data_IF_933515478884
#
_entry.id   IF_933515478884
#
_cell.length_a   1.000
_cell.length_b   1.000
_cell.length_c   1.000
_cell.angle_alpha   90.00
_cell.angle_beta   90.00
_cell.angle_gamma   90.00
#
_symmetry.space_group_name_H-M   'P 1'
#
loop_
_entity.id
_entity.type
_entity.pdbx_description
1 polymer ?
#
# COMPACT_ATOMS: atom_id res chain seq x y z
N UNK A 1 29.49 -14.04 -2.39
CA UNK A 1 29.54 -12.19 -3.07
C UNK A 1 29.36 -11.20 -2.20
N UNK A 2 29.23 -10.08 -2.25
CA UNK A 2 29.06 -8.89 -1.22
C UNK A 2 27.67 -8.80 -2.18
N UNK A 3 27.05 -8.74 -1.17
CA UNK A 3 25.47 -8.55 -1.68
C UNK A 3 25.20 -7.05 -1.67
N UNK A 4 24.93 -6.37 -2.76
CA UNK A 4 24.74 -4.80 -2.61
C UNK A 4 23.59 -4.34 -2.25
N UNK A 5 23.60 -3.53 -1.27
CA UNK A 5 22.31 -3.15 -0.67
C UNK A 5 21.38 -1.95 -1.27
N UNK A 6 22.22 -1.46 -1.96
CA UNK A 6 21.58 -0.61 -2.66
C UNK A 6 20.61 -1.04 -3.61
N UNK A 7 19.30 -0.43 -4.04
CA UNK A 7 18.83 -0.42 -5.13
C UNK A 7 19.23 -0.20 -6.52
N UNK A 8 19.22 -1.14 -7.47
CA UNK A 8 19.80 -0.64 -8.98
C UNK A 8 18.11 -0.53 -9.70
N UNK A 9 18.28 0.78 -10.64
CA UNK A 9 17.41 0.39 -11.65
C UNK A 9 17.16 -0.57 -12.97
N UNK A 10 16.39 -0.77 -13.10
CA UNK A 10 16.99 -1.55 -14.45
C UNK A 10 16.78 -1.34 -15.76
N UNK A 11 18.45 -1.37 -16.38
CA UNK A 11 18.87 -1.00 -17.57
C UNK A 11 17.84 -1.20 -18.72
N UNK A 12 17.19 -0.88 -19.83
CA UNK A 12 16.27 -0.42 -20.48
C UNK A 12 16.31 -1.74 -21.94
N UNK A 13 17.14 -1.98 -21.66
CA UNK A 13 17.94 -3.64 -22.73
C UNK A 13 17.16 -4.50 -21.89
N UNK A 14 17.13 -4.78 -20.32
CA UNK A 14 16.66 -6.16 -19.78
C UNK A 14 15.49 -6.04 -19.58
N UNK A 15 14.36 -4.97 -19.54
CA UNK A 15 13.64 -4.23 -19.43
C UNK A 15 12.69 -4.84 -20.98
N UNK A 16 13.14 -4.27 -21.96
CA UNK A 16 13.05 -4.99 -23.08
C UNK A 16 12.84 -6.02 -23.25
N UNK A 17 14.09 -6.47 -22.74
CA UNK A 17 14.19 -8.14 -23.07
C UNK A 17 13.14 -9.13 -22.38
N UNK A 18 12.87 -8.46 -21.09
CA UNK A 18 11.86 -9.03 -20.43
C UNK A 18 10.37 -9.30 -20.90
N UNK A 19 10.00 -7.95 -21.24
CA UNK A 19 8.91 -7.85 -22.02
C UNK A 19 8.56 -8.33 -23.25
N UNK A 20 10.15 -9.01 -23.97
CA UNK A 20 9.74 -9.47 -25.42
C UNK A 20 9.56 -10.77 -25.30
N UNK A 21 10.13 -11.60 -23.86
CA UNK A 21 9.87 -12.85 -22.98
C UNK A 21 8.58 -13.03 -22.78
N UNK A 22 7.71 -12.04 -21.96
CA UNK A 22 6.87 -12.63 -21.51
C UNK A 22 5.59 -12.11 -22.96
N UNK A 23 5.73 -11.54 -24.01
CA UNK A 23 4.47 -11.30 -24.97
C UNK A 23 4.97 -11.61 -25.99
N UNK A 24 5.49 -12.25 -26.40
CA UNK A 24 6.51 -13.35 -27.46
C UNK A 24 5.82 -14.16 -27.18
N UNK A 25 5.28 -15.28 -26.55
CA UNK A 25 4.28 -16.42 -26.40
C UNK A 25 2.92 -16.37 -26.69
N UNK A 26 2.04 -15.59 -26.24
CA UNK A 26 0.86 -15.46 -26.26
C UNK A 26 0.59 -15.02 -27.79
N UNK A 27 0.92 -13.83 -28.50
CA UNK A 27 1.45 -13.11 -29.67
C UNK A 27 1.52 -13.80 -30.88
N UNK A 28 2.53 -15.07 -30.81
CA UNK A 28 2.84 -16.39 -31.70
C UNK A 28 1.86 -17.09 -31.73
N UNK A 29 1.18 -17.65 -30.69
CA UNK A 29 -0.19 -18.52 -30.38
C UNK A 29 -1.32 -17.91 -31.53
N UNK A 30 -1.67 -16.64 -30.78
CA UNK A 30 -2.46 -15.78 -31.50
C UNK A 30 -2.40 -15.25 -33.00
N UNK A 31 -1.40 -15.02 -33.61
CA UNK A 31 -0.77 -14.78 -34.68
C UNK A 31 -1.12 -16.13 -35.65
N UNK A 32 -0.32 -17.27 -35.11
CA UNK A 32 -0.93 -18.48 -35.67
C UNK A 32 -1.75 -19.35 -35.43
N UNK A 33 -2.80 -19.08 -34.84
CA UNK A 33 -3.83 -19.53 -35.00
C UNK A 33 -5.09 -18.56 -35.89
N UNK A 34 -4.78 -17.06 -35.76
CA UNK A 34 -5.49 -16.13 -36.77
C UNK A 34 -5.24 -16.93 -38.29
N UNK A 35 -3.67 -16.59 -38.33
CA UNK A 35 -3.44 -17.03 -39.90
C UNK A 35 -3.80 -18.94 -40.16
N UNK A 36 -3.60 -19.83 -39.22
CA UNK A 36 -5.16 -21.07 -39.93
C UNK A 36 -6.28 -20.66 -39.81
N UNK A 37 -6.79 -20.01 -39.45
CA UNK A 37 -8.12 -19.49 -39.49
C UNK A 37 -8.39 -18.73 -40.69
N UNK A 38 -7.78 -17.58 -40.58
CA UNK A 38 -7.72 -16.98 -42.38
C UNK A 38 -7.48 -17.43 -43.68
N UNK A 39 -6.77 -18.82 -43.42
CA UNK A 39 -5.69 -20.13 -44.59
C UNK A 39 -7.37 -20.76 -44.78
N UNK A 40 -8.15 -21.52 -43.47
CA UNK A 40 -9.32 -21.85 -43.45
C UNK A 40 -10.30 -21.37 -43.89
N UNK A 41 -10.61 -19.90 -44.40
CA UNK A 41 -11.71 -19.12 -45.34
C UNK A 41 -12.07 -19.68 -46.14
N UNK A 42 -12.91 -20.26 -47.19
CA UNK A 42 -13.98 -20.31 -48.47
C UNK A 42 -14.76 -20.07 -48.42
N UNK A 43 -14.91 -19.43 -50.19
CA UNK A 43 -15.45 -18.92 -50.37
C UNK A 43 -16.52 -19.33 -51.39
N UNK A 44 -17.83 -19.60 -51.71
CA UNK A 44 -19.11 -20.06 -52.26
C UNK A 44 -19.29 -18.89 -53.43
N UNK A 45 -19.69 -19.60 -54.36
CA UNK A 45 -21.02 -18.26 -55.12
C UNK A 45 -22.09 -18.63 -55.76
N UNK A 46 -23.03 -18.35 -55.37
CA UNK A 46 -24.46 -18.93 -55.60
C UNK A 46 -25.14 -17.77 -56.97
N UNK A 47 -24.68 -17.67 -57.98
CA UNK A 47 -25.14 -17.05 -59.24
C UNK A 47 -24.67 -15.77 -58.72
N UNK A 48 -25.31 -14.73 -58.46
CA UNK A 48 -24.63 -13.27 -57.93
C UNK A 48 -24.44 -13.31 -56.35
N UNK A 49 -24.66 -13.96 -55.59
CA UNK A 49 -24.01 -14.05 -53.91
C UNK A 49 -23.27 -14.73 -53.57
N UNK A 50 -22.27 -14.18 -52.96
CA UNK A 50 -20.98 -14.49 -52.53
C UNK A 50 -21.07 -14.78 -51.35
N UNK A 51 -20.80 -16.11 -50.38
CA UNK A 51 -21.09 -16.32 -49.19
C UNK A 51 -19.09 -16.68 -48.93
N UNK A 52 -19.31 -16.41 -47.85
CA UNK A 52 -17.85 -17.12 -47.08
C UNK A 52 -18.23 -17.71 -46.03
N UNK A 53 -17.21 -18.55 -45.86
CA UNK A 53 -17.23 -19.95 -44.15
C UNK A 53 -15.82 -19.00 -43.58
N UNK A 54 -16.20 -18.42 -42.37
CA UNK A 54 -15.42 -18.24 -41.35
C UNK A 54 -15.80 -19.07 -40.26
N UNK A 55 -15.97 -20.26 -40.34
CA UNK A 55 -16.46 -21.33 -39.10
C UNK A 55 -14.93 -21.32 -38.85
N UNK A 56 -13.87 -22.00 -39.60
CA UNK A 56 -12.47 -21.69 -39.06
C UNK A 56 -11.73 -20.28 -38.40
N UNK A 57 -11.93 -19.28 -38.79
CA UNK A 57 -11.59 -18.32 -38.14
C UNK A 57 -12.15 -18.22 -37.18
N UNK A 58 -13.70 -18.20 -36.92
CA UNK A 58 -13.95 -18.04 -35.36
C UNK A 58 -13.54 -19.51 -34.53
N UNK A 59 -13.31 -20.37 -35.01
CA UNK A 59 -12.79 -21.60 -34.00
C UNK A 59 -11.46 -21.18 -33.93
N UNK A 60 -10.32 -21.09 -34.70
CA UNK A 60 -9.38 -20.91 -34.65
C UNK A 60 -8.87 -19.69 -33.86
N UNK A 61 -9.54 -18.44 -33.83
CA UNK A 61 -8.97 -17.94 -33.44
C UNK A 61 -9.59 -16.91 -32.35
N UNK A 62 -10.45 -17.91 -32.20
CA UNK A 62 -11.60 -17.95 -30.34
C UNK A 62 -10.42 -18.94 -29.64
N UNK A 63 -10.43 -20.09 -30.02
CA UNK A 63 -9.12 -21.00 -29.24
C UNK A 63 -7.74 -20.00 -29.24
N UNK A 64 -7.31 -19.21 -29.84
CA UNK A 64 -6.02 -18.06 -29.80
C UNK A 64 -6.13 -17.29 -28.65
N UNK A 65 -7.32 -16.39 -28.89
CA UNK A 65 -7.28 -15.31 -28.29
C UNK A 65 -7.92 -16.31 -26.50
N UNK A 66 -8.34 -17.47 -26.10
CA UNK A 66 -8.44 -17.99 -24.97
C UNK A 66 -7.46 -18.09 -24.57
N UNK A 67 -6.52 -19.02 -25.18
CA UNK A 67 -5.10 -19.08 -24.42
C UNK A 67 -4.16 -17.99 -24.53
N UNK A 68 -4.21 -16.90 -25.05
CA UNK A 68 -3.80 -15.65 -24.96
C UNK A 68 -4.29 -14.97 -23.64
N UNK A 69 -6.05 -15.14 -23.18
CA UNK A 69 -6.22 -14.40 -22.64
C UNK A 69 -5.73 -15.41 -21.14
N UNK A 70 -6.02 -16.62 -21.34
CA UNK A 70 -5.31 -17.68 -19.94
C UNK A 70 -3.93 -17.02 -19.43
N UNK A 71 -3.13 -17.19 -20.63
CA UNK A 71 -1.52 -16.95 -20.47
C UNK A 71 -1.22 -15.62 -19.53
N UNK A 72 -2.22 -14.49 -20.18
CA UNK A 72 -2.05 -13.13 -19.63
C UNK A 72 -2.83 -13.21 -18.61
N UNK A 73 -3.74 -13.84 -18.02
CA UNK A 73 -4.55 -13.71 -16.77
C UNK A 73 -3.55 -14.18 -15.51
N UNK A 74 -2.29 -15.35 -16.10
CA UNK A 74 -2.07 -16.50 -15.29
C UNK A 74 -0.53 -15.52 -15.14
N UNK A 75 0.04 -14.88 -15.96
CA UNK A 75 1.43 -13.96 -15.32
C UNK A 75 0.80 -12.81 -14.71
N UNK A 76 0.02 -12.30 -15.15
CA UNK A 76 -0.74 -10.88 -14.51
C UNK A 76 -0.75 -11.52 -12.85
N UNK A 77 -1.26 -12.57 -12.41
CA UNK A 77 -1.65 -13.01 -11.55
C UNK A 77 -0.75 -13.13 -10.90
N UNK A 78 0.64 -13.66 -11.19
CA UNK A 78 2.12 -13.87 -10.84
C UNK A 78 2.60 -13.11 -10.33
N UNK A 79 2.95 -11.65 -11.25
CA UNK A 79 3.25 -10.48 -11.42
C UNK A 79 3.30 -9.60 -9.93
N UNK A 80 1.45 -9.99 -10.02
CA UNK A 80 0.74 -8.77 -9.30
C UNK A 80 1.20 -9.65 -7.51
N UNK A 81 1.20 -10.67 -7.69
CA UNK A 81 1.65 -11.29 -5.92
C UNK A 81 2.89 -10.86 -5.86
N UNK A 82 3.97 -11.31 -6.44
CA UNK A 82 5.46 -11.70 -6.44
C UNK A 82 6.33 -10.26 -7.56
N UNK A 83 6.08 -9.65 -7.89
CA UNK A 83 6.46 -9.19 -8.78
C UNK A 83 7.62 -9.69 -9.67
N UNK A 84 7.47 -10.63 -10.37
CA UNK A 84 7.73 -11.76 -11.13
C UNK A 84 6.89 -12.25 -12.34
N UNK A 85 7.49 -12.31 -13.62
CA UNK A 85 7.43 -12.67 -14.94
C UNK A 85 8.70 -13.78 -15.12
N UNK A 86 8.05 -14.55 -16.10
CA UNK A 86 9.27 -15.48 -16.78
C UNK A 86 10.33 -14.34 -17.36
N UNK A 87 9.62 -13.84 -18.14
CA UNK A 87 10.77 -12.20 -18.68
C UNK A 87 11.82 -11.69 -17.56
N UNK A 88 11.12 -10.93 -16.39
CA UNK A 88 11.93 -10.13 -15.54
C UNK A 88 12.48 -11.77 -14.76
N UNK A 89 12.14 -13.04 -14.17
CA UNK A 89 13.27 -13.84 -14.03
C UNK A 89 14.35 -14.11 -14.30
N UNK A 90 14.28 -14.41 -15.58
CA UNK A 90 15.54 -14.53 -16.72
C UNK A 90 16.49 -13.42 -17.10
N UNK A 91 15.90 -12.06 -16.95
CA UNK A 91 16.43 -10.65 -17.53
C UNK A 91 17.11 -10.52 -15.79
N UNK A 92 16.68 -11.09 -15.02
CA UNK A 92 17.20 -10.78 -12.83
C UNK A 92 16.64 -9.36 -13.30
N UNK A 93 15.60 -9.05 -13.39
CA UNK A 93 14.67 -8.11 -12.92
C UNK A 93 13.47 -7.81 -12.23
N UNK A 94 12.98 -7.49 -10.82
CA UNK A 94 11.72 -7.68 -10.67
C UNK A 94 10.88 -6.18 -10.63
N UNK A 95 9.52 -6.23 -10.81
CA UNK A 95 8.54 -5.15 -10.46
C UNK A 95 7.71 -5.19 -9.48
N UNK A 96 7.86 -3.67 -9.07
CA UNK A 96 7.45 -3.40 -7.58
C UNK A 96 6.94 -2.25 -7.44
N UNK A 97 5.55 -1.97 -6.37
CA UNK A 97 4.94 -0.94 -5.69
C UNK A 97 5.76 0.41 -6.07
N UNK A 98 5.41 1.43 -5.54
CA UNK A 98 6.08 2.44 -4.69
C UNK A 98 7.20 2.75 -3.62
N UNK A 99 6.70 1.56 -3.01
CA UNK A 99 7.26 1.31 -1.23
C UNK A 99 8.15 -0.11 -1.23
N UNK A 100 7.81 -0.64 -2.29
CA UNK A 100 9.25 -2.08 -2.78
C UNK A 100 8.20 -3.51 -2.70
N UNK A 101 6.72 -3.02 -2.65
CA UNK A 101 6.36 -4.15 -2.10
C UNK A 101 5.55 -4.94 -3.69
N UNK A 102 5.04 -5.93 -3.30
CA UNK A 102 4.15 -6.47 -4.54
C UNK A 102 3.23 -5.40 -5.42
N UNK A 103 3.85 -5.43 -6.75
CA UNK A 103 2.73 -4.25 -7.61
C UNK A 103 1.05 -4.39 -7.72
N UNK A 104 0.82 -5.09 -6.82
CA UNK A 104 -1.12 -5.35 -7.08
C UNK A 104 -1.27 -5.62 -8.66
N UNK A 105 -2.87 -6.30 -8.59
CA UNK A 105 -4.03 -6.66 -9.68
C UNK A 105 -3.80 -5.53 -10.43
N UNK A 106 -4.42 -4.37 -9.59
CA UNK A 106 -4.69 -2.18 -10.84
C UNK A 106 -3.64 -2.68 -11.18
N UNK A 107 -2.49 -1.86 -11.02
CA UNK A 107 -1.14 -1.70 -11.19
C UNK A 107 -0.72 -2.54 -12.78
N UNK A 108 -0.77 -3.77 -12.02
CA UNK A 108 -0.54 -4.82 -13.15
C UNK A 108 -1.33 -5.08 -14.89
N UNK A 109 -2.52 -4.60 -14.06
CA UNK A 109 -3.61 -4.95 -15.18
C UNK A 109 -3.57 -3.65 -16.40
N UNK A 110 -3.31 -1.84 -15.71
CA UNK A 110 -3.28 -0.96 -15.90
C UNK A 110 -1.90 -1.27 -17.02
N UNK A 111 -0.70 -1.49 -16.91
CA UNK A 111 0.60 -1.30 -17.13
C UNK A 111 0.66 -2.74 -18.28
N UNK A 112 0.10 -3.44 -18.35
CA UNK A 112 -0.74 -4.63 -19.72
C UNK A 112 -0.97 -3.75 -20.48
N UNK A 113 -2.78 -3.07 -20.52
CA UNK A 113 -3.39 -2.38 -21.03
C UNK A 113 -2.53 -1.64 -21.89
N UNK A 114 -1.92 -0.49 -21.56
CA UNK A 114 -0.54 0.42 -21.83
C UNK A 114 -0.21 -0.10 -23.20
N UNK A 115 0.65 -0.77 -22.55
CA UNK A 115 1.61 -1.47 -23.62
C UNK A 115 1.18 -2.48 -24.45
N UNK A 116 0.15 -3.50 -24.47
CA UNK A 116 -0.84 -4.15 -25.26
C UNK A 116 -1.79 -3.34 -25.96
N UNK A 117 -2.07 -2.02 -25.77
CA UNK A 117 -2.84 -0.84 -26.05
C UNK A 117 -2.53 -1.32 -27.42
N UNK A 118 -1.21 -1.02 -28.38
CA UNK A 118 -1.40 -1.46 -30.18
C UNK A 118 -1.73 -3.09 -30.54
N UNK A 119 -1.91 -3.95 -29.93
CA UNK A 119 -2.25 -5.16 -29.64
C UNK A 119 -4.10 -5.45 -30.03
N UNK A 120 -4.14 -5.00 -29.04
CA UNK A 120 -5.90 -4.60 -28.74
C UNK A 120 -6.30 -3.78 -30.12
N UNK A 121 -5.95 -2.86 -30.51
CA UNK A 121 -6.44 -1.81 -31.79
C UNK A 121 -6.40 -2.75 -33.02
N UNK A 122 -5.36 -3.97 -33.01
CA UNK A 122 -5.03 -4.54 -33.98
C UNK A 122 -6.35 -5.95 -33.79
N UNK A 123 -6.42 -6.02 -33.39
CA UNK A 123 -7.54 -7.18 -33.14
C UNK A 123 -8.86 -6.92 -33.41
N UNK A 124 -9.11 -5.00 -32.69
CA UNK A 124 -10.03 -4.59 -33.09
C UNK A 124 -10.16 -4.64 -34.17
N UNK A 125 -9.36 -3.96 -35.09
CA UNK A 125 -8.97 -4.25 -36.89
C UNK A 125 -9.45 -5.18 -37.57
N UNK A 126 -8.99 -5.88 -37.02
CA UNK A 126 -9.41 -7.81 -37.43
C UNK A 126 -10.88 -7.97 -37.42
N UNK A 127 -11.18 -7.93 -36.34
CA UNK A 127 -12.67 -8.19 -35.96
C UNK A 127 -13.56 -7.19 -36.91
N UNK A 128 -13.54 -5.90 -36.99
CA UNK A 128 -14.19 -4.94 -38.57
C UNK A 128 -13.68 -4.90 -39.87
N UNK A 129 -12.46 -6.20 -39.84
CA UNK A 129 -12.20 -7.18 -41.19
C UNK A 129 -13.02 -8.24 -41.07
N UNK A 130 -13.16 -8.41 -40.23
CA UNK A 130 -14.36 -9.97 -40.46
C UNK A 130 -15.71 -9.39 -40.75
N UNK A 131 -16.00 -8.59 -39.82
CA UNK A 131 -17.65 -8.16 -39.60
C UNK A 131 -17.58 -7.75 -41.01
N UNK A 132 -17.15 -6.53 -41.83
CA UNK A 132 -17.23 -6.04 -43.27
C UNK A 132 -16.70 -6.85 -44.31
N UNK A 133 -16.47 -7.86 -43.87
CA UNK A 133 -15.27 -9.17 -45.01
C UNK A 133 -14.73 -8.22 -46.06
N UNK A 134 -14.07 -7.76 -45.81
CA UNK A 134 -12.83 -6.99 -46.00
C UNK A 134 -11.35 -7.70 -46.24
N UNK A 135 -11.75 -8.85 -46.74
CA UNK A 135 -10.75 -9.72 -46.77
C UNK A 135 -9.62 -9.86 -48.01
N UNK A 136 -10.03 -9.18 -49.03
CA UNK A 136 -8.97 -8.46 -49.82
C UNK A 136 -7.50 -7.18 -49.24
N UNK A 137 -8.45 -6.21 -48.90
CA UNK A 137 -7.26 -5.42 -48.45
C UNK A 137 -6.65 -5.86 -46.82
N UNK A 138 -7.15 -7.33 -45.95
CA UNK A 138 -6.91 -7.66 -44.77
C UNK A 138 -5.33 -7.27 -44.16
N UNK A 139 -4.88 -7.96 -45.53
CA UNK A 139 -3.06 -7.86 -44.98
C UNK A 139 -2.74 -6.32 -44.94
N UNK A 140 -3.20 -5.38 -45.46
CA UNK A 140 -2.75 -3.86 -45.96
C UNK A 140 -3.05 -2.93 -44.77
N UNK A 141 -4.34 -3.59 -44.11
CA UNK A 141 -4.94 -3.24 -43.02
C UNK A 141 -3.98 -3.39 -41.62
N UNK A 142 -4.29 -4.79 -41.25
CA UNK A 142 -3.46 -5.72 -40.48
C UNK A 142 -1.93 -5.31 -40.31
N UNK A 143 -1.32 -5.23 -41.36
CA UNK A 143 0.25 -5.71 -40.83
C UNK A 143 0.83 -4.49 -40.73
N UNK A 144 0.67 -3.54 -41.76
CA UNK A 144 0.95 -2.29 -40.47
C UNK A 144 0.51 -2.09 -38.92
N UNK A 145 -0.48 -2.25 -38.55
CA UNK A 145 -0.71 -2.12 -37.33
C UNK A 145 -0.64 -3.15 -36.57
N UNK A 146 0.05 -4.23 -36.55
CA UNK A 146 0.84 -5.24 -35.88
C UNK A 146 2.28 -4.61 -35.57
N UNK A 147 2.63 -3.84 -37.06
CA UNK A 147 4.36 -3.07 -36.85
C UNK A 147 3.94 -2.39 -35.91
N UNK A 148 3.05 -1.44 -36.22
CA UNK A 148 2.67 0.12 -35.49
C UNK A 148 2.10 -0.10 -33.86
N UNK A 149 1.92 -1.50 -33.74
CA UNK A 149 1.50 -1.79 -32.33
C UNK A 149 2.92 -2.28 -31.65
N UNK A 150 3.62 -3.36 -31.65
CA UNK A 150 5.00 -3.80 -31.60
C UNK A 150 5.88 -2.99 -31.58
N UNK A 151 5.74 -1.34 -32.33
CA UNK A 151 6.34 -0.41 -31.96
C UNK A 151 6.05 0.27 -30.91
N UNK A 152 5.49 0.51 -31.04
CA UNK A 152 4.41 1.17 -29.36
C UNK A 152 5.04 0.34 -28.69
N UNK A 153 4.73 -0.82 -28.28
CA UNK A 153 5.23 -1.36 -27.24
C UNK A 153 6.81 -1.18 -26.97
N UNK A 154 7.61 -1.65 -27.76
CA UNK A 154 8.89 -1.58 -27.55
C UNK A 154 9.10 0.10 -27.35
N UNK A 155 8.66 0.95 -27.86
CA UNK A 155 8.46 2.33 -27.44
C UNK A 155 7.95 2.17 -26.02
N UNK A 156 7.20 2.58 -25.27
CA UNK A 156 5.99 2.24 -24.01
C UNK A 156 7.31 1.79 -23.23
N UNK A 157 8.04 0.60 -23.80
CA UNK A 157 8.99 -0.20 -22.71
C UNK A 157 10.39 0.47 -22.35
N UNK A 158 10.95 0.72 -23.43
CA UNK A 158 12.52 1.70 -23.53
C UNK A 158 11.79 3.07 -23.35
N UNK A 159 10.81 3.83 -23.30
CA UNK A 159 10.56 5.05 -22.46
C UNK A 159 10.80 5.84 -20.92
N UNK A 160 11.56 4.21 -20.42
CA UNK A 160 12.01 4.31 -19.35
C UNK A 160 13.94 5.58 -19.31
N UNK A 161 14.03 5.14 -20.72
CA UNK A 161 15.29 6.76 -21.13
C UNK A 161 14.91 8.18 -21.03
N UNK A 162 13.48 8.45 -20.94
CA UNK A 162 13.21 9.45 -20.95
C UNK A 162 12.81 9.98 -19.10
N UNK A 163 12.97 8.85 -18.40
CA UNK A 163 13.07 9.24 -16.75
C UNK A 163 13.63 10.06 -16.23
N UNK A 164 13.92 10.89 -16.37
CA UNK A 164 14.69 12.54 -15.88
C UNK A 164 14.58 11.95 -14.13
N UNK A 165 13.81 11.50 -13.27
CA UNK A 165 13.87 11.79 -12.17
C UNK A 165 14.51 10.00 -11.38
N UNK A 166 14.94 9.06 -12.28
CA UNK A 166 15.47 8.00 -11.65
C UNK A 166 15.63 6.94 -12.92
N UNK A 167 15.08 6.72 -14.20
CA UNK A 167 15.56 5.36 -14.92
C UNK A 167 14.49 4.70 -14.61
N UNK A 168 13.39 4.48 -13.29
CA UNK A 168 12.77 3.53 -12.92
C UNK A 168 11.56 3.25 -13.25
N UNK A 169 10.73 4.25 -14.24
CA UNK A 169 9.44 4.62 -14.30
C UNK A 169 9.36 4.67 -16.11
N UNK A 170 8.97 3.67 -17.01
CA UNK A 170 8.26 4.38 -18.41
C UNK A 170 6.88 4.64 -18.58
N UNK A 171 6.50 5.17 -19.71
CA UNK A 171 4.89 5.61 -19.20
C UNK A 171 3.91 4.43 -19.35
N UNK A 172 4.10 3.38 -19.40
CA UNK A 172 3.49 2.37 -18.42
C UNK A 172 3.68 2.24 -16.74
N UNK A 173 4.55 1.98 -16.42
CA UNK A 173 4.64 2.12 -15.23
C UNK A 173 4.75 3.33 -14.22
N UNK A 174 4.70 4.29 -14.82
CA UNK A 174 3.96 5.65 -14.47
C UNK A 174 2.48 5.69 -13.79
N UNK A 175 1.42 5.81 -14.11
CA UNK A 175 0.12 5.44 -14.45
C UNK A 175 -0.33 4.47 -12.99
N UNK A 176 0.97 3.26 -13.70
CA UNK A 176 0.65 2.20 -12.73
C UNK A 176 1.16 1.93 -11.44
N UNK A 177 2.40 3.24 -10.66
CA UNK A 177 2.64 3.98 -9.78
C UNK A 177 3.67 2.43 -10.10
N UNK A 178 4.31 1.92 -10.34
CA UNK A 178 5.37 0.34 -10.72
C UNK A 178 6.96 0.95 -10.81
N UNK A 179 7.45 0.37 -9.89
CA UNK A 179 8.80 0.65 -10.33
C UNK A 179 9.52 -0.96 -10.38
N UNK A 180 10.67 -0.69 -11.68
CA UNK A 180 11.34 -1.59 -11.52
C UNK A 180 12.94 -2.10 -11.46
N UNK A 181 13.31 -3.09 -11.07
CA UNK A 181 14.65 -2.94 -10.39
C UNK A 181 15.62 -4.03 -10.37
N UNK A 182 16.85 -4.44 -10.80
CA UNK A 182 18.13 -5.04 -11.14
C UNK A 182 18.22 -6.08 -10.21
N UNK A 183 17.77 -6.98 -9.57
CA UNK A 183 17.99 -8.01 -8.77
C UNK A 183 18.94 -8.75 -9.17
N UNK A 184 19.65 -8.44 -10.41
CA UNK A 184 20.80 -9.15 -10.21
C UNK A 184 21.83 -8.47 -10.09
N UNK A 185 22.06 -7.07 -9.94
CA UNK A 185 22.91 -5.95 -9.75
C UNK A 185 22.73 -4.94 -8.14
N UNK A 186 21.68 -4.97 -8.04
CA UNK A 186 21.37 -4.77 -6.77
C UNK A 186 20.26 -5.60 -5.47
N UNK A 187 20.24 -4.90 -4.70
CA UNK A 187 19.17 -5.66 -3.65
C UNK A 187 17.54 -5.48 -4.10
N UNK A 188 16.62 -7.02 -3.93
CA UNK A 188 15.43 -7.42 -4.02
C UNK A 188 14.98 -6.70 -3.36
N UNK A 189 13.45 -5.29 -3.34
CA UNK A 189 13.19 -4.60 -2.19
C UNK A 189 11.56 -5.76 -1.83
N UNK A 190 11.46 -6.61 -2.46
CA UNK A 190 10.44 -7.38 -2.03
C UNK A 190 10.66 -8.39 -0.98
N UNK A 191 11.90 -8.67 -1.17
CA UNK A 191 12.07 -9.29 -0.26
C UNK A 191 12.86 -8.85 0.98
N UNK A 192 13.57 -7.88 1.17
CA UNK A 192 14.04 -6.95 1.23
C UNK A 192 13.42 -6.11 2.96
N UNK A 193 12.15 -5.47 3.21
CA UNK A 193 11.59 -4.44 3.27
C UNK A 193 10.88 -3.40 2.96
N UNK A 194 10.99 -3.72 1.67
CA UNK A 194 10.43 -2.26 0.63
C UNK A 194 12.01 -1.34 0.56
N UNK A 195 11.39 -0.62 -0.64
CA UNK A 195 12.61 0.64 -0.38
C UNK A 195 13.58 1.15 0.41
N UNK A 196 12.99 0.79 1.87
CA UNK A 196 14.24 1.54 2.46
C UNK A 196 15.18 0.46 3.33
N UNK A 197 14.14 -0.99 3.02
CA UNK A 197 15.39 -2.14 3.00
C UNK A 197 15.07 -2.51 4.70
N UNK A 198 16.21 -3.78 5.40
CA UNK A 198 16.17 -3.73 6.51
C UNK A 198 16.22 -3.25 7.72
N UNK A 199 17.13 -2.32 7.65
CA UNK A 199 18.10 -1.14 8.57
C UNK A 199 17.44 -0.09 9.01
N UNK A 200 15.95 0.42 8.43
CA UNK A 200 15.38 1.20 9.04
C UNK A 200 14.66 1.00 10.49
N UNK A 201 15.58 0.26 11.56
CA UNK A 201 15.48 0.16 12.93
C UNK A 201 16.89 0.22 13.23
N UNK A 202 17.85 0.80 12.56
CA UNK A 202 19.34 1.66 13.59
C UNK A 202 18.79 2.18 14.95
N UNK A 203 19.19 1.69 15.62
CA UNK A 203 18.88 2.19 17.19
C UNK A 203 19.71 3.64 16.85
N UNK A 204 18.91 4.62 17.41
CA UNK A 204 19.49 5.65 17.47
C UNK A 204 20.79 5.32 18.09
N UNK A 205 22.31 6.31 18.13
CA UNK A 205 23.00 6.47 19.00
C UNK A 205 22.17 7.49 20.58
N UNK A 206 21.52 6.77 21.32
CA UNK A 206 21.17 7.16 22.39
C UNK A 206 22.38 7.68 23.36
N UNK A 207 22.53 8.55 24.18
CA UNK A 207 23.79 8.67 25.15
C UNK A 207 24.03 7.37 26.39
N UNK A 208 24.63 6.51 26.45
CA UNK A 208 24.83 5.40 26.73
C UNK A 208 24.44 5.50 28.33
N UNK A 209 23.64 4.79 28.80
CA UNK A 209 22.42 4.85 29.59
C UNK A 209 22.97 4.56 30.89
N UNK A 210 23.23 6.20 31.34
CA UNK A 210 24.33 6.20 33.36
C UNK A 210 23.64 5.28 34.21
N UNK A 211 23.72 4.15 34.23
CA UNK A 211 23.23 3.80 35.49
C UNK A 211 22.83 4.63 36.71
N UNK A 212 21.77 5.05 36.91
CA UNK A 212 21.93 5.30 38.35
C UNK A 212 21.62 3.82 39.62
N UNK A 213 23.17 4.39 40.17
CA UNK A 213 22.69 3.14 41.58
C UNK A 213 21.53 3.79 42.48
N UNK A 214 20.72 2.91 42.38
CA UNK A 214 19.85 2.83 43.68
C UNK A 214 20.23 3.30 44.97
N UNK A 215 19.97 4.02 45.78
CA UNK A 215 20.47 4.09 46.89
C UNK A 215 19.68 3.08 47.88
N UNK A 216 20.08 2.00 47.84
CA UNK A 216 20.07 0.99 49.40
C UNK A 216 20.67 1.61 50.19
N UNK A 217 20.30 1.73 51.23
CA UNK A 217 20.77 2.32 52.87
C UNK A 217 21.26 0.71 53.52
N UNK A 218 22.65 1.48 53.70
CA UNK A 218 23.37 -0.20 54.31
C UNK A 218 23.35 -0.03 55.55
N UNK A 219 23.24 -0.82 56.18
CA UNK A 219 23.86 -1.18 58.07
C UNK A 219 24.46 -2.06 58.43
N UNK A 220 25.25 -1.41 58.89
CA UNK A 220 26.40 -2.34 59.77
C UNK A 220 26.76 -2.98 60.96
N UNK A 221 28.09 -3.41 61.12
CA UNK A 221 28.50 -4.44 62.33
C UNK A 221 27.89 -6.17 62.30
N UNK A 222 28.27 -6.78 63.12
CA UNK A 222 29.98 -7.08 62.81
C UNK A 222 29.83 -8.86 63.15
N UNK A 223 30.97 -9.81 63.66
CA UNK A 223 32.36 -9.66 64.08
C UNK A 223 33.20 -10.97 63.58
N UNK A 224 34.35 -10.86 63.91
CA UNK A 224 35.26 -12.47 63.81
C UNK A 224 35.45 -13.17 65.00
N UNK A 225 35.80 -14.49 64.91
CA UNK A 225 37.08 -15.27 64.13
C UNK A 225 35.96 -16.69 63.99
N UNK A 226 37.25 -17.53 63.78
CA UNK A 226 38.50 -18.39 64.27
C UNK A 226 39.00 -18.91 62.74
N UNK A 227 40.16 -19.21 62.81
CA UNK A 227 41.31 -19.78 61.81
C UNK A 227 41.73 -20.78 62.10
N UNK A 228 42.20 -22.30 61.34
CA UNK A 228 42.79 -23.11 61.45
C UNK A 228 44.13 -23.35 60.37
N UNK A 229 45.37 -23.48 60.79
CA UNK A 229 46.57 -24.09 60.16
C UNK A 229 46.77 -24.06 58.52
N UNK A 230 47.63 -24.09 58.39
CA UNK A 230 48.57 -23.40 57.26
C UNK A 230 49.59 -25.58 57.09
N UNK A 231 50.10 -25.54 55.78
CA UNK A 231 51.50 -24.39 55.08
C UNK A 231 51.70 -23.90 53.53
N UNK A 232 51.87 -23.16 53.68
CA UNK A 232 52.48 -22.56 52.09
C UNK A 232 54.12 -23.26 51.46
N UNK A 233 54.06 -22.80 49.86
CA UNK A 233 54.82 -22.88 49.25
C UNK A 233 54.53 -22.26 48.13
N UNK A 234 55.26 -20.71 48.26
CA UNK A 234 56.58 -20.04 47.52
C UNK A 234 56.67 -19.55 46.38
N UNK A 235 55.90 -18.35 45.91
CA UNK A 235 56.85 -17.34 45.63
C UNK A 235 56.54 -16.74 43.90
N UNK A 236 56.77 -15.84 43.46
CA UNK A 236 56.81 -15.44 42.04
C UNK A 236 57.61 -14.74 41.72
N UNK A 237 57.84 -14.46 40.08
CA UNK A 237 56.68 -13.83 39.15
C UNK A 237 57.34 -13.90 37.72
N UNK A 238 56.14 -13.79 37.19
CA UNK A 238 56.02 -12.38 36.21
C UNK A 238 55.16 -12.49 34.78
N UNK A 239 55.20 -11.33 34.60
CA UNK A 239 54.09 -10.66 33.40
C UNK A 239 53.93 -11.62 31.97
N UNK A 240 52.80 -11.42 31.43
CA UNK A 240 52.54 -10.59 30.37
C UNK A 240 51.32 -11.01 29.72
N UNK A 241 50.83 -10.03 29.03
CA UNK A 241 49.15 -10.24 27.92
C UNK A 241 50.03 -10.68 26.98
N UNK A 242 49.09 -11.60 25.74
CA UNK A 242 48.32 -10.89 25.01
C UNK A 242 47.69 -11.53 24.75
N UNK A 243 46.21 -10.95 24.13
CA UNK A 243 44.84 -12.04 23.46
C UNK A 243 45.31 -12.90 22.47
N UNK A 244 44.26 -13.82 22.69
CA UNK A 244 43.80 -14.59 21.38
C UNK A 244 42.10 -15.11 21.91
N UNK A 245 41.62 -15.18 20.35
CA UNK A 245 40.25 -15.89 20.17
C UNK A 245 39.42 -16.79 20.68
N UNK A 246 38.37 -16.23 21.17
CA UNK A 246 37.00 -17.56 21.59
C UNK A 246 36.95 -18.29 19.89
N UNK A 247 36.81 -19.65 20.44
CA UNK A 247 37.11 -20.86 19.62
C UNK A 247 35.78 -20.87 18.81
N UNK A 248 36.10 -21.49 17.56
CA UNK A 248 34.85 -21.61 16.63
C UNK A 248 33.80 -23.19 16.85
N UNK A 249 32.87 -23.34 17.64
CA UNK A 249 32.16 -24.60 17.69
C UNK A 249 31.61 -25.09 16.42
N UNK A 250 31.58 -26.36 15.82
CA UNK A 250 31.08 -26.80 14.71
C UNK A 250 29.31 -27.32 14.76
N UNK A 251 28.58 -27.37 13.76
CA UNK A 251 27.50 -27.30 13.74
C UNK A 251 26.89 -28.91 14.14
N UNK A 252 26.46 -29.08 15.11
CA UNK A 252 25.43 -29.92 15.02
C UNK A 252 24.31 -29.98 14.36
N UNK A 253 23.95 -31.10 13.73
CA UNK A 253 22.40 -31.76 13.00
C UNK A 253 21.70 -31.95 14.29
N UNK A 254 20.45 -31.10 13.40
CA UNK A 254 19.03 -31.46 13.66
C UNK A 254 18.39 -31.27 12.86
N UNK A 255 17.39 -33.00 13.30
CA UNK A 255 16.36 -33.41 12.06
C UNK A 255 15.10 -32.60 12.20
N UNK A 256 14.05 -32.44 10.71
CA UNK A 256 13.27 -31.93 10.79
C UNK A 256 11.71 -32.37 12.23
N UNK A 257 11.48 -31.66 12.53
CA UNK A 257 10.24 -31.98 13.21
C UNK A 257 9.19 -32.43 12.42
N UNK A 258 7.98 -33.20 12.67
CA UNK A 258 7.39 -34.30 11.92
C UNK A 258 5.77 -32.89 11.99
N UNK A 259 5.10 -32.62 11.36
CA UNK A 259 3.89 -31.97 11.36
C UNK A 259 3.05 -32.86 12.38
N UNK A 260 2.38 -31.65 13.21
CA UNK A 260 1.21 -32.19 13.56
C UNK A 260 -0.25 -31.62 12.19
N UNK A 261 -0.98 -32.70 12.80
CA UNK A 261 -1.79 -32.41 11.55
C UNK A 261 -3.17 -30.89 12.01
N UNK A 262 -3.70 -30.29 11.45
CA UNK A 262 -4.84 -29.14 11.39
C UNK A 262 -5.88 -29.10 11.92
N UNK A 263 -6.75 -28.65 12.79
CA UNK A 263 -8.25 -29.02 13.47
C UNK A 263 -9.09 -28.42 11.96
N UNK A 264 -9.87 -29.20 11.39
CA UNK A 264 -10.97 -29.51 11.01
C UNK A 264 -11.95 -28.07 11.21
N UNK A 265 -12.12 -26.68 10.38
CA UNK A 265 -12.99 -26.02 10.57
C UNK A 265 -14.68 -26.20 10.58
N UNK A 266 -15.20 -26.18 10.99
CA UNK A 266 -16.53 -25.95 11.43
C UNK A 266 -17.32 -25.17 10.21
N UNK A 267 -18.76 -25.39 9.33
CA UNK A 267 -19.40 -24.82 8.34
C UNK A 267 -20.28 -23.77 8.85
N UNK A 268 -19.92 -22.41 8.29
CA UNK A 268 -20.72 -20.81 9.03
C UNK A 268 -21.97 -20.76 7.99
N UNK A 269 -22.95 -20.60 7.95
CA UNK A 269 -24.26 -20.19 7.85
C UNK A 269 -24.42 -20.04 6.86
N UNK A 270 -25.09 -19.97 5.29
CA UNK A 270 -25.45 -18.84 4.43
C UNK A 270 -26.27 -17.80 4.86
N UNK A 271 -26.28 -16.50 4.06
CA UNK A 271 -27.29 -15.38 4.35
C UNK A 271 -28.40 -16.06 3.74
N UNK A 272 -29.52 -15.29 4.11
CA UNK A 272 -30.68 -14.90 3.30
C UNK A 272 -30.92 -14.00 2.01
N UNK A 273 -31.15 -14.09 1.02
CA UNK A 273 -31.71 -13.00 0.10
C UNK A 273 -32.56 -11.66 0.92
N UNK A 274 -32.34 -10.69 0.12
CA UNK A 274 -32.90 -9.41 0.64
C UNK A 274 -34.19 -9.07 -0.90
N UNK A 275 -35.45 -8.73 -0.34
CA UNK A 275 -36.49 -8.54 -1.41
C UNK A 275 -36.50 -6.89 -1.87
N UNK A 276 -36.87 -6.83 -2.94
CA UNK A 276 -36.69 -5.45 -3.98
C UNK A 276 -37.96 -4.66 -2.95
N UNK A 277 -38.15 -3.01 -2.88
CA UNK A 277 -39.05 -2.24 -2.58
C UNK A 277 -39.41 -1.76 -4.26
N UNK A 278 -40.87 -1.38 -4.15
CA UNK A 278 -41.97 -1.00 -5.53
C UNK A 278 -42.10 0.42 -5.54
N UNK A 279 -42.33 0.64 -6.67
CA UNK A 279 -43.33 2.01 -7.02
C UNK A 279 -43.66 3.08 -6.32
N UNK A 280 -43.31 4.13 -7.16
CA UNK A 280 -43.89 5.56 -6.95
C UNK A 280 -45.32 5.89 -7.15
N UNK A 281 -46.07 7.56 -7.55
CA UNK A 281 -45.03 8.77 -7.58
C UNK A 281 -45.75 9.72 -6.84
N UNK A 282 -45.71 10.81 -7.06
CA UNK A 282 -46.69 11.69 -7.47
C UNK A 282 -45.89 13.52 -7.48
N UNK A 283 -46.56 14.22 -8.06
CA UNK A 283 -46.50 15.60 -8.00
C UNK A 283 -45.38 16.68 -8.32
N UNK A 284 -45.39 17.36 -8.64
CA UNK A 284 -44.55 18.43 -8.55
C UNK A 284 -45.81 19.91 -8.65
N UNK A 285 -45.17 21.40 -7.72
CA UNK A 285 -45.91 22.42 -8.24
C UNK A 285 -44.80 23.43 -7.45
N UNK A 286 -45.07 24.79 -8.13
CA UNK A 286 -44.10 26.02 -7.65
C UNK A 286 -45.07 26.51 -6.39
N UNK A 287 -44.34 27.83 -6.27
CA UNK A 287 -44.49 29.03 -6.38
C UNK A 287 -43.85 29.78 -5.12
N UNK A 288 -43.33 31.30 -5.03
CA UNK A 288 -42.64 31.81 -3.71
C UNK A 288 -43.86 32.52 -3.08
N UNK A 289 -43.02 32.57 -2.00
CA UNK A 289 -43.55 33.82 -0.96
C UNK A 289 -42.50 33.45 0.50
N UNK A 290 -42.16 35.30 0.68
CA UNK A 290 -41.54 35.11 1.81
C UNK A 290 -41.62 36.47 2.90
N UNK A 291 -41.90 36.61 3.86
CA UNK A 291 -42.12 37.58 4.90
C UNK A 291 -41.99 36.86 6.44
N UNK A 292 -42.06 38.11 7.66
CA UNK A 292 -41.39 37.33 8.61
C UNK A 292 -42.23 38.07 9.55
N UNK A 293 -43.22 37.44 10.34
CA UNK A 293 -43.03 38.25 11.95
C UNK A 293 -42.76 37.05 13.36
N UNK A 294 -41.54 38.02 14.04
CA UNK A 294 -42.03 38.34 15.34
C UNK A 294 -43.08 37.39 16.31
N UNK A 295 -42.09 36.16 17.90
CA UNK A 295 -42.61 36.04 19.04
C UNK A 295 -43.94 36.15 19.16
N UNK A 296 -44.42 35.28 20.48
CA UNK A 296 -45.26 34.66 20.83
C UNK A 296 -45.04 33.28 21.41
N UNK A 297 -44.76 33.36 23.02
CA UNK A 297 -44.36 31.98 23.40
C UNK A 297 -45.45 32.18 24.32
N UNK A 298 -45.98 30.79 25.22
CA UNK A 298 -46.01 30.80 26.74
C UNK A 298 -45.70 29.36 27.33
N UNK A 299 -45.65 28.30 28.27
CA UNK A 299 -45.57 28.07 29.28
C UNK A 299 -46.02 26.34 28.47
N UNK A 300 -44.92 25.63 28.72
CA UNK A 300 -45.31 24.33 29.39
C UNK A 300 -43.65 23.56 29.77
N UNK A 301 -43.13 24.73 31.35
CA UNK A 301 -41.40 24.32 30.81
C UNK A 301 -40.60 24.36 32.52
N UNK A 302 -41.53 23.26 33.56
CA UNK A 302 -41.13 23.63 34.87
C UNK A 302 -41.06 22.32 35.25
N UNK A 303 -40.38 21.40 35.98
CA UNK A 303 -40.15 20.13 36.51
C UNK A 303 -38.91 19.31 35.53
N UNK A 304 -37.65 18.84 36.33
CA UNK A 304 -37.17 19.18 37.85
C UNK A 304 -35.69 19.92 37.85
N UNK A 305 -35.75 20.34 38.80
CA UNK A 305 -34.19 20.53 39.11
C UNK A 305 -33.71 20.59 40.41
N UNK A 306 -32.72 19.14 40.36
CA UNK A 306 -32.46 18.97 41.58
C UNK A 306 -30.62 19.36 41.46
N UNK A 307 -30.71 21.14 42.22
CA UNK A 307 -29.07 21.88 42.03
C UNK A 307 -28.73 21.13 43.66
N UNK A 308 -27.56 20.75 43.46
CA UNK A 308 -26.64 20.39 45.12
C UNK A 308 -25.09 21.38 44.93
N UNK A 309 -24.97 22.73 45.22
CA UNK A 309 -24.43 23.92 45.95
C UNK A 309 -22.84 23.70 45.13
N UNK A 310 -22.58 25.38 44.63
CA UNK A 310 -21.07 25.08 44.44
C UNK A 310 -20.19 25.22 45.25
N UNK A 311 -18.69 24.75 45.43
CA UNK A 311 -18.16 24.91 45.70
C UNK A 311 -16.79 25.18 44.86
N UNK A 312 -15.87 26.33 45.36
CA UNK A 312 -15.29 27.22 44.44
C UNK A 312 -13.86 26.10 43.96
N UNK A 313 -14.03 26.29 42.89
CA UNK A 313 -12.38 26.72 42.25
C UNK A 313 -12.61 28.44 41.63
N UNK A 314 -11.89 28.91 40.86
CA UNK A 314 -11.74 30.50 40.17
C UNK A 314 -12.26 29.70 38.88
N UNK A 315 -12.08 31.02 37.87
CA UNK A 315 -12.39 30.55 37.10
C UNK A 315 -11.42 29.41 36.20
N UNK A 316 -11.22 28.03 36.16
CA UNK A 316 -10.26 27.27 35.93
C UNK A 316 -10.40 27.68 34.78
N UNK A 317 -9.01 27.47 34.12
CA UNK A 317 -8.44 27.83 32.86
C UNK A 317 -8.93 26.52 31.99
N UNK A 318 -9.89 27.16 31.05
CA UNK A 318 -10.26 26.10 29.79
C UNK A 318 -8.76 25.98 29.45
N UNK A 319 -8.36 25.21 29.28
CA UNK A 319 -6.84 24.91 28.39
C UNK A 319 -7.18 24.77 27.15
N UNK A 320 -6.93 26.06 26.29
CA UNK A 320 -7.28 26.01 24.86
C UNK A 320 -6.08 25.02 24.08
N UNK A 321 -6.08 23.69 24.10
CA UNK A 321 -5.40 22.57 23.63
C UNK A 321 -5.37 23.37 22.36
N UNK A 322 -3.90 23.00 22.03
CA UNK A 322 -3.76 23.64 20.70
C UNK A 322 -2.49 22.52 20.14
N UNK A 323 -3.37 22.17 18.71
CA UNK A 323 -2.20 21.21 17.30
C UNK A 323 -1.22 22.16 16.77
N UNK A 324 -0.13 21.83 17.33
CA UNK A 324 1.12 22.03 16.20
C UNK A 324 1.81 21.60 15.29
N UNK A 325 1.42 21.50 13.90
CA UNK A 325 1.68 20.69 13.02
C UNK A 325 2.89 20.91 12.58
N UNK A 326 3.98 19.92 12.15
CA UNK A 326 5.24 19.48 11.73
C UNK A 326 5.70 20.67 10.41
N UNK A 327 4.71 21.31 9.71
CA UNK A 327 4.78 22.84 9.37
C UNK A 327 4.55 23.24 10.03
N UNK A 328 4.74 23.54 11.36
CA UNK A 328 4.91 24.72 12.39
C UNK A 328 3.71 25.73 12.05
N UNK A 329 2.50 25.14 11.76
CA UNK A 329 1.13 25.85 11.87
C UNK A 329 1.00 25.15 12.87
N UNK A 330 0.27 26.29 13.96
CA UNK A 330 -0.33 25.92 15.41
C UNK A 330 -2.31 26.47 14.81
N UNK A 331 -3.34 25.12 15.20
CA UNK A 331 -4.41 25.12 15.29
C UNK A 331 -5.04 25.19 16.76
N UNK A 332 -5.81 26.16 17.22
CA UNK A 332 -6.71 25.87 18.04
C UNK A 332 -7.57 24.50 18.21
N UNK A 333 -8.00 23.88 19.03
CA UNK A 333 -9.33 22.72 18.45
C UNK A 333 -10.09 22.90 18.94
N UNK A 334 -11.47 22.82 18.28
CA UNK A 334 -12.69 23.04 18.21
C UNK A 334 -13.30 21.30 18.90
N UNK A 335 -14.63 21.06 19.27
CA UNK A 335 -15.05 20.11 19.95
C UNK A 335 -14.72 18.81 18.87
N UNK A 336 -15.03 19.14 17.71
CA UNK A 336 -14.72 18.16 16.97
C UNK A 336 -14.04 18.33 15.61
N UNK A 337 -12.82 17.76 15.18
CA UNK A 337 -11.97 18.45 14.33
C UNK A 337 -11.44 17.02 13.14
N UNK A 338 -11.93 17.30 12.11
CA UNK A 338 -11.04 15.94 11.17
C UNK A 338 -9.95 16.59 10.40
N UNK A 339 -9.18 15.67 10.60
CA UNK A 339 -8.02 15.51 10.01
C UNK A 339 -7.63 14.92 8.55
N UNK A 340 -7.06 15.84 7.54
CA UNK A 340 -6.24 14.79 6.07
C UNK A 340 -5.87 15.61 5.20
N UNK A 341 -5.57 14.81 4.38
CA UNK A 341 -5.38 16.00 3.03
C UNK A 341 -6.61 16.62 2.33
N UNK A 342 -7.86 16.51 1.99
CA UNK A 342 -8.94 16.82 1.61
C UNK A 342 -10.05 16.26 2.70
N UNK A 343 -10.45 16.68 3.84
CA UNK A 343 -10.82 15.82 4.55
C UNK A 343 -12.40 16.43 4.87
N UNK A 344 -13.36 15.15 4.52
CA UNK A 344 -14.70 15.26 4.71
C UNK A 344 -15.58 14.95 5.21
N UNK A 345 -16.29 15.83 6.10
CA UNK A 345 -17.31 14.73 7.10
C UNK A 345 -18.34 14.29 6.84
N UNK A 346 -19.12 13.51 7.52
CA UNK A 346 -20.25 12.38 6.94
C UNK A 346 -21.21 12.81 7.46
N UNK A 347 -22.30 12.16 7.46
CA UNK A 347 -23.85 12.78 7.48
C UNK A 347 -23.80 12.74 9.14
N UNK A 348 -24.09 13.96 10.00
CA UNK A 348 -24.05 14.19 11.15
C UNK A 348 -22.70 14.63 11.69
N UNK A 349 -21.44 14.97 10.96
CA UNK A 349 -20.22 15.34 10.94
C UNK A 349 -20.38 16.86 10.37
N UNK A 350 -21.45 17.52 10.30
CA UNK A 350 -21.46 18.69 9.77
C UNK A 350 -20.63 19.79 10.14
N UNK A 351 -20.79 20.03 11.55
CA UNK A 351 -20.22 20.82 12.14
C UNK A 351 -18.40 20.62 12.72
N UNK A 352 -18.04 19.57 12.28
CA UNK A 352 -16.45 19.19 12.45
C UNK A 352 -15.37 20.44 11.54
N UNK A 353 -15.00 20.94 12.20
CA UNK A 353 -13.50 21.91 12.18
C UNK A 353 -13.20 20.64 11.02
N UNK A 354 -12.94 20.99 9.54
CA UNK A 354 -12.01 20.73 8.92
C UNK A 354 -10.32 20.67 8.51
N UNK A 355 -9.69 20.17 9.08
CA UNK A 355 -8.02 20.60 9.20
C UNK A 355 -7.59 20.57 7.90
N UNK A 356 -7.11 20.73 6.82
CA UNK A 356 -6.90 20.42 5.45
C UNK A 356 -4.81 20.23 6.03
N UNK A 357 -4.45 19.34 5.45
CA UNK A 357 -2.98 19.15 5.81
C UNK A 357 -2.13 18.76 4.29
N UNK A 358 -1.24 19.58 3.35
CA UNK A 358 -0.82 19.15 2.64
C UNK A 358 0.08 18.62 2.82
N UNK A 359 -0.18 17.53 1.88
CA UNK A 359 0.85 16.04 1.50
C UNK A 359 0.81 15.91 -0.01
N UNK A 360 2.04 16.27 -0.47
CA UNK A 360 2.42 15.89 -1.76
C UNK A 360 2.80 14.48 -1.93
N UNK A 361 2.89 13.56 -0.74
CA UNK A 361 3.39 12.09 -0.89
C UNK A 361 2.55 11.09 -1.02
N UNK A 362 1.09 11.49 -0.67
CA UNK A 362 -0.15 11.40 -0.89
C UNK A 362 -0.38 10.16 1.03
N UNK A 363 0.37 10.08 1.88
CA UNK A 363 1.33 9.52 3.25
C UNK A 363 -0.27 9.34 3.85
N UNK A 364 -1.23 10.72 3.81
CA UNK A 364 -2.68 11.32 4.63
C UNK A 364 -4.08 10.23 3.61
N UNK A 365 -4.50 10.18 4.27
CA UNK A 365 -6.01 9.51 3.89
C UNK A 365 -7.15 11.12 3.73
N UNK A 366 -8.22 11.01 2.86
CA UNK A 366 -8.84 12.29 2.58
C UNK A 366 -8.86 13.03 3.75
N UNK A 367 -10.23 11.90 4.69
CA UNK A 367 -10.24 12.18 6.41
C UNK A 367 -9.05 11.75 7.01
N UNK A 368 -8.55 11.27 7.27
CA UNK A 368 -7.24 10.55 8.19
C UNK A 368 -7.79 10.26 9.39
N UNK A 369 -8.05 11.38 10.44
CA UNK A 369 -8.06 11.72 11.79
C UNK A 369 -9.35 11.90 12.18
N UNK A 370 -10.27 11.80 13.37
CA UNK A 370 -11.33 12.14 13.74
C UNK A 370 -10.99 12.53 15.04
N UNK A 371 -10.59 13.89 15.40
CA UNK A 371 -10.76 14.51 16.83
C UNK A 371 -11.69 14.58 17.84
N UNK A 372 -12.00 14.43 18.97
CA UNK A 372 -12.67 14.97 19.75
C UNK A 372 -11.89 15.66 21.10
N UNK A 373 -12.66 16.65 21.84
CA UNK A 373 -11.83 17.29 22.92
C UNK A 373 -12.66 17.56 23.96
N UNK A 374 -12.43 16.84 25.14
CA UNK A 374 -13.13 16.91 26.35
C UNK A 374 -12.67 17.57 28.14
N UNK A 375 -11.18 18.49 26.70
CA UNK A 375 -10.71 20.05 27.94
C UNK A 375 -9.58 19.13 28.71
N UNK A 376 -9.06 17.96 28.94
CA UNK A 376 -8.46 17.38 29.46
C UNK A 376 -6.89 17.02 28.55
N UNK A 377 -8.07 16.10 27.35
CA UNK A 377 -6.83 15.50 26.42
C UNK A 377 -7.94 15.76 25.36
N UNK A 378 -7.22 14.58 24.22
CA UNK A 378 -7.84 14.72 23.04
C UNK A 378 -8.71 13.30 22.51
N UNK A 379 -9.54 12.69 22.11
CA UNK A 379 -9.90 11.23 21.53
C UNK A 379 -9.14 11.43 20.06
N UNK A 380 -8.56 10.65 19.93
CA UNK A 380 -8.04 10.09 18.47
C UNK A 380 -8.73 8.92 18.04
N UNK A 381 -9.40 9.20 16.89
CA UNK A 381 -9.86 7.91 16.50
C UNK A 381 -8.82 7.93 14.92
N UNK A 382 -8.68 6.76 14.42
CA UNK A 382 -8.15 6.74 12.89
C UNK A 382 -9.23 6.33 12.26
N UNK A 383 -9.66 7.22 11.04
CA UNK A 383 -11.11 6.84 10.20
C UNK A 383 -10.57 5.82 8.73
N UNK A 384 -9.90 4.68 9.17
CA UNK A 384 -9.26 3.52 8.17
C UNK A 384 -8.33 4.07 7.42
N UNK A 385 -7.27 4.61 7.93
CA UNK A 385 -6.42 5.45 6.86
C UNK A 385 -5.52 4.07 6.42
N UNK A 386 -4.84 4.93 4.94
CA UNK A 386 -3.67 3.58 4.68
C UNK A 386 -2.40 3.28 5.08
N UNK A 387 -2.00 4.24 5.48
CA UNK A 387 -0.55 4.26 6.34
C UNK A 387 -0.85 3.68 7.70
N UNK A 388 -1.83 4.24 8.35
CA UNK A 388 -2.00 4.29 10.29
C UNK A 388 -1.75 5.46 10.89
N UNK A 389 -2.01 5.29 12.16
CA UNK A 389 -1.73 6.33 13.01
C UNK A 389 -1.63 6.04 13.87
N UNK A 390 -0.19 6.58 14.83
CA UNK A 390 0.46 6.10 15.92
C UNK A 390 0.84 7.08 16.88
N UNK A 391 0.68 6.81 18.39
CA UNK A 391 0.69 8.06 19.08
C UNK A 391 2.33 8.13 20.23
N UNK A 392 2.80 8.87 20.59
CA UNK A 392 3.85 9.09 20.94
C UNK A 392 3.95 9.58 22.01
N UNK A 393 3.99 9.40 23.26
CA UNK A 393 3.61 9.79 24.76
C UNK A 393 4.92 10.08 25.06
N UNK A 394 4.87 11.77 25.95
CA UNK A 394 6.02 12.25 26.74
C UNK A 394 7.14 11.23 27.09
N UNK A 395 6.63 9.89 27.25
CA UNK A 395 8.01 9.15 27.91
C UNK A 395 8.38 8.68 26.42
N UNK A 396 8.10 8.92 25.26
CA UNK A 396 9.06 8.44 24.60
C UNK A 396 8.41 7.14 23.76
N UNK A 397 7.45 6.67 24.50
CA UNK A 397 6.98 5.09 24.07
C UNK A 397 5.74 5.25 22.89
N UNK A 398 6.09 4.85 21.87
CA UNK A 398 4.90 4.61 20.52
C UNK A 398 4.12 4.23 20.52
N UNK A 399 2.84 3.83 20.73
CA UNK A 399 1.60 3.35 20.57
C UNK A 399 0.66 3.07 19.43
N UNK A 400 1.00 2.13 18.45
CA UNK A 400 -0.48 2.41 16.78
C UNK A 400 -1.53 2.22 17.41
N UNK A 401 -2.45 3.23 16.35
CA UNK A 401 -3.90 3.38 16.78
C UNK A 401 -4.31 2.59 15.72
N UNK A 402 -5.41 1.53 16.64
CA UNK A 402 -6.43 0.74 16.07
C UNK A 402 -7.56 1.51 14.62
N UNK A 403 -7.61 0.76 13.90
CA UNK A 403 -8.44 1.50 12.99
C UNK A 403 -9.77 1.73 13.79
N UNK A 404 -10.91 2.69 13.84
CA UNK A 404 -12.20 2.99 14.00
C UNK A 404 -11.88 3.21 15.65
N UNK A 405 -10.93 2.85 16.35
CA UNK A 405 -11.06 2.61 17.91
C UNK A 405 -10.65 4.08 18.32
N UNK A 406 -11.41 4.71 19.49
CA UNK A 406 -11.26 6.10 19.93
C UNK A 406 -10.10 5.80 21.24
N UNK A 407 -8.87 6.71 21.00
CA UNK A 407 -8.12 6.38 21.77
C UNK A 407 -7.18 7.56 22.10
N UNK A 408 -7.75 7.84 23.95
CA UNK A 408 -7.49 8.93 24.39
C UNK A 408 -5.82 9.42 24.45
N UNK A 409 -5.40 10.28 24.31
CA UNK A 409 -4.51 11.13 24.33
C UNK A 409 -4.16 12.56 25.00
N UNK A 410 -3.31 12.58 26.27
CA UNK A 410 -2.44 13.56 27.08
C UNK A 410 -1.89 14.75 26.30
N UNK A 411 -1.99 15.84 26.62
CA UNK A 411 -1.13 17.36 26.30
C UNK A 411 0.58 16.78 26.55
N UNK A 412 1.37 17.10 25.68
CA UNK A 412 2.71 17.09 25.68
C UNK A 412 3.22 15.77 24.73
N UNK A 413 1.81 14.98 24.16
CA UNK A 413 1.96 13.62 22.97
C UNK A 413 2.55 14.19 22.14
N UNK A 414 2.81 13.50 21.20
CA UNK A 414 2.68 14.01 19.69
C UNK A 414 2.37 12.61 19.26
N UNK A 415 1.35 12.68 17.99
CA UNK A 415 0.32 12.04 17.18
C UNK A 415 0.95 11.62 15.55
N UNK A 416 1.68 10.66 15.04
CA UNK A 416 1.97 10.09 13.84
C UNK A 416 0.61 9.85 13.18
N UNK A 417 0.54 10.31 11.69
CA UNK A 417 -0.34 10.24 10.71
C UNK A 417 -0.01 10.32 9.67
N UNK A 418 0.34 8.71 9.01
CA UNK A 418 1.10 8.72 7.71
C UNK A 418 2.40 9.27 8.18
N UNK A 419 3.31 10.19 7.12
CA UNK A 419 4.24 10.27 7.07
C UNK A 419 4.59 11.44 8.16
N UNK A 420 3.09 12.37 8.52
CA UNK A 420 3.40 13.95 9.02
C UNK A 420 2.85 13.27 10.56
N UNK A 421 3.13 14.64 11.01
CA UNK A 421 3.20 14.56 12.93
C UNK A 421 3.03 16.17 13.18
N UNK A 422 1.84 15.52 14.39
CA UNK A 422 1.57 17.04 14.89
C UNK A 422 1.99 16.62 16.76
N UNK A 423 2.15 18.11 17.04
CA UNK A 423 2.23 17.95 18.81
C UNK A 423 0.61 18.43 19.22
N UNK A 424 0.49 17.96 20.69
CA UNK A 424 -0.79 18.83 21.62
C UNK A 424 -0.18 19.15 22.52
N UNK A 425 0.01 20.71 22.74
CA UNK A 425 0.49 21.72 23.53
C UNK A 425 -1.04 21.51 24.53
N UNK A 426 -1.14 22.20 25.35
CA UNK A 426 -1.62 23.59 26.24
C UNK A 426 -1.50 24.74 25.69
N UNK A 427 -2.09 25.44 25.86
CA UNK A 427 -1.75 27.39 26.02
C UNK A 427 -1.33 27.97 26.55
#
# INVERSE_FOLDING_TARGET
MAVNLQLVPAAAGKRLGAAVIDWLPPLAVLVLTLTIGFAGITRTRNGQYITYDTASLVLFGGIGLGLTLVYLFVVMGIEARTGKTPGNLLMGIRSADNDGYAPGAGAVFLRGLITGAGVLLALLAAVLVVVFKWFAPALFILAPLFLAGAAWAVLVVVSNLWDKNSGLRGWHDKPAKALVFDVKAGRDPITTGGIQGPYSFAPLDLPPVQQVLSPVAGVPAASPPVQTAAPRVLTPPSQTSPSQTMPYTAPGSFAPPSPTPAPTPAPTPAPTPASPPAAAPAAASETAGGSVPVQGGHVDDDVERTQVRPRGGGPVPVAVLRIRLDDGRDFQLDRSVLVGRNPVGQAGEQHAQLLAVDDPGRSISKTHLHLLTDGAGIWVTDRNSTNGSAVTTPNGARTPLAPGVPTFVTPGSSVHFGDRTFYLGQA
#
